data_IF_540432459113
#
_entry.id   IF_540432459113
#
_cell.length_a   1.000
_cell.length_b   1.000
_cell.length_c   1.000
_cell.angle_alpha   90.00
_cell.angle_beta   90.00
_cell.angle_gamma   90.00
#
_symmetry.space_group_name_H-M   'P 1'
#
loop_
_entity.id
_entity.type
_entity.pdbx_description
1 polymer ?
#
# COMPACT_ATOMS: atom_id res chain seq x y z
N UNK A 1 25.17 -23.27 -5.58
CA UNK A 1 25.10 -22.42 -6.88
C UNK A 1 24.33 -23.91 -7.83
N UNK A 2 24.28 -25.14 -7.87
CA UNK A 2 22.94 -25.73 -8.83
C UNK A 2 22.03 -25.89 -8.35
N UNK A 3 21.99 -25.72 -7.21
CA UNK A 3 20.39 -25.59 -6.39
C UNK A 3 19.91 -24.35 -6.69
N UNK A 4 20.39 -23.43 -7.01
CA UNK A 4 19.98 -21.95 -7.06
C UNK A 4 19.19 -21.99 -8.29
N UNK A 5 20.14 -22.01 -9.43
CA UNK A 5 20.12 -21.96 -10.74
C UNK A 5 18.89 -22.99 -11.41
N UNK A 6 18.77 -24.24 -10.62
CA UNK A 6 17.60 -25.31 -11.48
C UNK A 6 16.25 -24.41 -10.77
N UNK A 7 16.30 -23.48 -9.85
CA UNK A 7 14.92 -22.84 -9.46
C UNK A 7 14.54 -21.45 -9.51
N UNK A 8 16.58 -21.31 -10.83
CA UNK A 8 16.07 -19.64 -11.48
C UNK A 8 15.48 -20.01 -12.49
N UNK A 9 14.59 -20.77 -12.96
CA UNK A 9 13.70 -20.97 -14.36
C UNK A 9 12.56 -19.98 -14.65
N UNK A 10 12.95 -18.65 -14.97
CA UNK A 10 12.14 -17.41 -14.93
C UNK A 10 10.76 -17.79 -16.16
N UNK A 11 11.32 -18.77 -16.44
CA UNK A 11 10.21 -18.67 -18.19
C UNK A 11 9.08 -20.15 -17.53
N UNK A 12 9.49 -20.43 -15.98
CA UNK A 12 8.20 -21.19 -15.43
C UNK A 12 7.40 -21.01 -14.38
N UNK A 13 7.78 -19.70 -14.28
CA UNK A 13 7.16 -18.83 -13.11
C UNK A 13 5.78 -18.31 -13.32
N UNK A 14 4.96 -18.67 -12.42
CA UNK A 14 3.69 -18.28 -12.27
C UNK A 14 3.35 -17.47 -10.94
N UNK A 15 2.22 -16.99 -10.85
CA UNK A 15 2.15 -16.35 -9.61
C UNK A 15 1.96 -17.12 -8.72
N UNK A 16 2.28 -16.77 -7.72
CA UNK A 16 2.11 -17.44 -6.56
C UNK A 16 3.84 -17.54 -5.94
N UNK A 17 3.71 -18.25 -4.29
CA UNK A 17 5.01 -18.42 -4.01
C UNK A 17 5.74 -19.46 -4.30
N UNK A 18 7.43 -18.61 -4.26
CA UNK A 18 8.45 -19.78 -5.11
C UNK A 18 9.53 -20.18 -3.91
N UNK A 19 10.11 -20.94 -3.52
CA UNK A 19 11.21 -21.59 -2.51
C UNK A 19 12.88 -20.95 -3.45
N UNK A 20 13.29 -20.14 -2.66
CA UNK A 20 14.15 -19.80 -3.69
C UNK A 20 15.33 -19.98 -2.78
N UNK A 21 16.40 -20.94 -3.27
CA UNK A 21 17.91 -21.16 -2.41
C UNK A 21 18.56 -20.10 -2.74
N UNK A 22 18.03 -18.73 -2.96
CA UNK A 22 19.06 -17.63 -3.21
C UNK A 22 20.06 -17.74 -1.58
N UNK A 23 19.88 -17.88 -0.80
CA UNK A 23 19.81 -17.37 1.12
C UNK A 23 21.64 -18.16 0.84
N UNK A 24 21.86 -19.40 0.23
CA UNK A 24 22.93 -19.66 0.02
C UNK A 24 24.22 -19.13 -0.59
N UNK A 25 23.82 -17.99 -1.31
CA UNK A 25 24.64 -16.99 -2.49
C UNK A 25 24.77 -15.44 -1.37
N UNK A 26 23.32 -15.48 -1.39
CA UNK A 26 22.93 -13.94 -0.72
C UNK A 26 22.58 -14.27 0.33
N UNK A 27 23.06 -14.46 1.56
CA UNK A 27 22.66 -14.63 3.12
C UNK A 27 21.31 -13.19 3.56
N UNK A 28 21.31 -12.44 2.88
CA UNK A 28 20.41 -11.23 3.07
C UNK A 28 19.06 -11.56 2.01
N UNK A 29 18.99 -12.41 1.21
CA UNK A 29 17.93 -12.61 0.50
C UNK A 29 16.41 -13.89 0.92
N UNK A 30 15.64 -13.48 0.84
CA UNK A 30 14.48 -14.38 1.19
C UNK A 30 14.20 -15.69 0.95
N UNK A 31 14.34 -17.07 1.98
CA UNK A 31 14.39 -18.13 1.95
C UNK A 31 13.13 -18.37 0.38
N UNK A 32 11.63 -17.87 0.64
CA UNK A 32 10.11 -17.68 -0.20
C UNK A 32 10.20 -16.38 -0.46
N UNK A 33 10.14 -16.24 -2.46
CA UNK A 33 9.50 -14.73 -2.81
C UNK A 33 7.50 -15.56 -2.79
N UNK A 34 7.29 -14.54 -2.89
CA UNK A 34 5.48 -14.05 -3.63
C UNK A 34 6.01 -13.71 -5.44
N UNK A 35 5.77 -14.72 -6.46
CA UNK A 35 5.65 -13.92 -7.51
C UNK A 35 4.15 -13.32 -7.61
N UNK A 36 4.17 -11.75 -8.32
CA UNK A 36 3.10 -11.47 -8.54
C UNK A 36 2.93 -11.00 -10.26
N UNK A 37 1.64 -10.77 -10.50
CA UNK A 37 2.02 -10.63 -12.12
C UNK A 37 2.50 -9.43 -12.53
N UNK A 38 2.88 -8.20 -12.00
CA UNK A 38 3.75 -7.36 -12.32
C UNK A 38 5.10 -7.64 -12.06
N UNK A 39 5.54 -8.54 -11.33
CA UNK A 39 6.51 -9.27 -10.91
C UNK A 39 7.47 -10.13 -12.70
N UNK A 40 6.23 -10.97 -13.21
CA UNK A 40 6.24 -11.44 -14.31
C UNK A 40 6.70 -10.89 -15.67
N UNK A 41 5.86 -9.41 -15.85
CA UNK A 41 5.87 -8.27 -16.73
C UNK A 41 7.37 -7.72 -16.56
N UNK A 42 7.39 -7.08 -15.15
CA UNK A 42 9.11 -6.58 -15.04
C UNK A 42 10.24 -7.25 -15.54
N UNK A 43 10.23 -9.09 -15.18
CA UNK A 43 11.22 -9.77 -15.96
C UNK A 43 10.63 -10.17 -17.60
N UNK A 44 9.51 -10.08 -18.09
CA UNK A 44 10.11 -9.83 -19.82
C UNK A 44 10.17 -8.55 -19.62
N UNK A 45 9.93 -7.23 -19.43
CA UNK A 45 11.03 -5.69 -19.52
C UNK A 45 12.57 -6.54 -19.40
N UNK A 46 12.85 -6.87 -18.53
CA UNK A 46 14.27 -7.25 -18.32
C UNK A 46 15.05 -7.99 -19.24
N UNK A 47 14.51 -9.37 -19.90
CA UNK A 47 14.36 -9.59 -20.52
C UNK A 47 14.79 -9.50 -21.85
N UNK A 48 13.70 -8.56 -22.59
CA UNK A 48 14.04 -7.48 -23.73
C UNK A 48 15.19 -6.44 -23.47
N UNK A 49 15.25 -5.84 -22.38
CA UNK A 49 16.19 -4.76 -22.24
C UNK A 49 17.78 -5.54 -22.52
N UNK A 50 18.09 -6.22 -22.06
CA UNK A 50 19.25 -7.43 -21.85
C UNK A 50 19.22 -7.51 -23.38
N UNK A 51 18.77 -8.32 -23.90
CA UNK A 51 18.95 -8.70 -25.43
C UNK A 51 19.18 -7.40 -26.34
N UNK A 52 18.55 -6.50 -26.31
CA UNK A 52 18.80 -4.62 -26.85
C UNK A 52 20.00 -3.97 -25.92
N UNK A 53 20.78 -4.61 -25.19
CA UNK A 53 21.86 -4.33 -24.55
C UNK A 53 21.34 -2.82 -24.02
N UNK A 54 19.95 -2.69 -23.49
CA UNK A 54 19.84 -1.46 -22.65
C UNK A 54 20.21 -1.82 -21.10
N UNK A 55 20.18 -0.43 -20.63
CA UNK A 55 20.77 -0.43 -19.03
C UNK A 55 19.29 -0.18 -18.44
N UNK A 56 18.72 -0.86 -17.00
CA UNK A 56 17.99 -0.19 -16.52
C UNK A 56 17.84 0.33 -15.21
N UNK A 57 17.22 1.16 -14.54
CA UNK A 57 16.77 1.80 -12.93
C UNK A 57 15.70 1.16 -12.65
N UNK A 58 15.30 0.39 -11.94
CA UNK A 58 14.02 0.29 -11.18
C UNK A 58 13.73 1.57 -10.37
N UNK A 59 12.74 1.94 -10.14
CA UNK A 59 12.38 2.61 -9.70
C UNK A 59 11.37 2.49 -9.19
N UNK A 60 10.97 3.25 -7.54
CA UNK A 60 9.82 3.06 -7.13
C UNK A 60 9.83 3.29 -5.55
N UNK A 61 8.66 3.49 -5.14
CA UNK A 61 8.72 3.39 -3.64
C UNK A 61 9.36 2.21 -2.73
N UNK A 62 9.84 2.95 -1.53
CA UNK A 62 10.42 2.59 -0.42
C UNK A 62 9.90 1.16 0.01
N UNK A 63 10.69 -0.30 -0.09
CA UNK A 63 9.95 -1.71 0.29
C UNK A 63 9.25 -2.15 -0.44
N UNK A 64 9.00 -1.69 -1.94
CA UNK A 64 8.22 -2.80 -2.39
C UNK A 64 9.15 -3.87 -3.59
N UNK A 65 10.43 -3.67 -3.05
CA UNK A 65 11.08 -5.48 -3.57
C UNK A 65 11.25 -5.23 -4.65
N UNK A 66 12.22 -3.79 -4.89
CA UNK A 66 13.51 -3.84 -6.09
C UNK A 66 14.84 -4.44 -5.70
N UNK A 67 15.26 -4.51 -4.74
CA UNK A 67 16.50 -5.09 -4.32
C UNK A 67 16.32 -6.47 -4.37
N UNK A 68 15.17 -6.94 -4.33
CA UNK A 68 15.24 -8.36 -4.65
C UNK A 68 14.94 -8.75 -6.21
N UNK A 69 14.39 -7.94 -6.44
CA UNK A 69 14.08 -7.70 -8.29
C UNK A 69 15.94 -8.27 -8.58
N UNK A 70 16.91 -6.55 -8.45
CA UNK A 70 17.81 -6.68 -8.59
C UNK A 70 18.70 -8.07 -8.54
N UNK A 71 18.87 -8.63 -7.35
CA UNK A 71 19.67 -10.01 -6.76
C UNK A 71 19.47 -11.14 -7.72
N UNK A 72 17.91 -11.12 -8.01
CA UNK A 72 17.20 -12.19 -8.73
C UNK A 72 17.96 -12.49 -10.09
N UNK A 73 18.03 -10.67 -10.42
CA UNK A 73 17.97 -10.40 -12.04
C UNK A 73 19.72 -10.46 -11.87
N UNK A 74 20.81 -10.47 -11.27
CA UNK A 74 22.21 -10.47 -11.03
C UNK A 74 22.17 -11.83 -11.48
N UNK A 75 21.73 -13.02 -10.18
CA UNK A 75 22.27 -14.32 -10.33
C UNK A 75 21.67 -14.82 -12.20
N UNK A 76 20.29 -14.61 -12.56
CA UNK A 76 19.90 -14.83 -13.67
C UNK A 76 20.68 -15.15 -14.44
N UNK A 77 21.45 -13.60 -14.69
CA UNK A 77 22.57 -12.95 -15.82
C UNK A 77 23.43 -14.07 -15.42
N UNK A 78 24.02 -14.40 -14.25
CA UNK A 78 24.76 -15.71 -14.13
C UNK A 78 24.88 -16.91 -14.64
N UNK A 79 23.86 -17.08 -14.01
CA UNK A 79 23.49 -19.08 -13.57
C UNK A 79 22.75 -19.37 -15.01
N UNK A 80 22.11 -18.46 -15.38
CA UNK A 80 21.30 -19.03 -17.14
C UNK A 80 21.75 -18.31 -18.17
N UNK A 81 22.08 -16.65 -18.10
CA UNK A 81 22.83 -16.29 -19.30
C UNK A 81 24.61 -16.37 -19.45
N UNK A 82 25.20 -17.25 -18.49
CA UNK A 82 26.54 -17.33 -18.70
C UNK A 82 26.90 -16.10 -18.68
N UNK A 83 26.78 -14.63 -18.30
CA UNK A 83 27.30 -13.68 -18.19
C UNK A 83 28.23 -13.54 -17.06
N UNK A 84 29.38 -13.02 -17.09
CA UNK A 84 30.21 -12.41 -16.00
C UNK A 84 29.29 -11.53 -15.29
N UNK A 85 29.12 -11.21 -13.65
CA UNK A 85 28.53 -10.31 -13.15
C UNK A 85 29.34 -9.55 -11.94
N UNK A 86 28.90 -8.38 -11.44
CA UNK A 86 29.52 -7.71 -10.25
C UNK A 86 28.10 -7.46 -9.70
N UNK A 87 27.65 -7.83 -8.80
CA UNK A 87 26.56 -7.05 -7.94
C UNK A 87 27.34 -6.16 -6.66
N UNK A 88 26.87 -5.15 -6.82
CA UNK A 88 27.10 -4.31 -5.71
C UNK A 88 26.43 -3.79 -5.50
N UNK A 89 26.15 -3.97 -3.72
CA UNK A 89 25.07 -3.73 -2.95
C UNK A 89 25.25 -2.90 -1.21
N UNK A 90 24.93 -1.40 -1.63
CA UNK A 90 24.94 -0.66 -0.44
C UNK A 90 23.74 -0.91 0.44
N UNK A 91 24.01 -1.45 1.99
CA UNK A 91 22.99 -1.58 2.74
C UNK A 91 22.90 -0.73 3.54
N UNK A 92 22.33 0.55 4.30
CA UNK A 92 22.05 1.10 5.46
C UNK A 92 22.45 0.50 6.39
N UNK A 93 23.26 0.80 7.39
CA UNK A 93 23.69 0.06 9.18
C UNK A 93 24.85 -1.33 8.41
N UNK A 94 24.70 -1.59 7.25
CA UNK A 94 25.64 -2.87 7.52
C UNK A 94 26.55 -2.64 6.57
N UNK A 95 26.98 -1.13 5.57
CA UNK A 95 27.85 -1.15 4.58
C UNK A 95 27.95 -1.38 3.45
N UNK A 96 28.89 -1.78 2.71
CA UNK A 96 28.80 -2.23 1.18
C UNK A 96 29.15 -3.67 1.14
N UNK A 97 28.66 -4.55 -0.20
CA UNK A 97 28.94 -5.51 -0.14
C UNK A 97 29.19 -5.87 -1.68
N UNK A 98 30.07 -6.83 -2.19
CA UNK A 98 30.48 -6.98 -3.89
C UNK A 98 30.06 -8.55 -3.95
N UNK A 99 29.55 -8.69 -5.18
CA UNK A 99 29.21 -10.59 -5.29
C UNK A 99 29.95 -10.59 -6.47
N UNK A 100 30.71 -11.19 -6.87
CA UNK A 100 31.44 -11.90 -8.00
C UNK A 100 31.09 -13.15 -8.61
N UNK A 101 30.81 -13.06 -10.08
CA UNK A 101 30.03 -14.52 -10.29
C UNK A 101 30.39 -14.28 -11.66
N UNK A 102 31.42 -15.55 -11.84
CA UNK A 102 31.48 -15.81 -13.62
C UNK A 102 31.39 -17.71 -13.55
N UNK A 103 30.31 -17.38 -14.00
CA UNK A 103 29.95 -19.12 -13.84
C UNK A 103 30.29 -20.45 -14.78
N UNK A 104 30.65 -19.92 -15.93
CA UNK A 104 31.30 -20.27 -17.21
C UNK A 104 32.81 -20.90 -16.91
N UNK A 105 33.28 -19.54 -15.70
CA UNK A 105 34.92 -20.35 -15.19
C UNK A 105 34.96 -20.94 -14.23
N UNK A 106 33.77 -21.13 -13.61
CA UNK A 106 33.64 -21.21 -11.92
C UNK A 106 34.07 -20.87 -11.39
N UNK A 107 34.07 -19.04 -11.46
CA UNK A 107 34.83 -18.40 -10.26
C UNK A 107 33.79 -17.83 -10.17
N UNK A 108 33.84 -17.56 -8.53
CA UNK A 108 32.84 -17.00 -7.33
C UNK A 108 33.63 -16.30 -6.06
N UNK A 109 33.52 -15.04 -5.97
CA UNK A 109 34.01 -14.57 -4.41
C UNK A 109 33.01 -13.24 -3.88
N UNK A 110 32.90 -13.29 -2.53
CA UNK A 110 32.38 -12.40 -2.02
C UNK A 110 33.10 -11.43 -1.00
N UNK A 111 32.99 -10.20 -1.09
CA UNK A 111 33.44 -9.37 0.30
C UNK A 111 32.02 -8.70 0.76
N UNK A 112 32.41 -8.35 2.02
CA UNK A 112 30.97 -7.87 3.08
C UNK A 112 31.48 -6.52 3.09
N UNK A 113 32.98 -6.03 3.41
CA UNK A 113 33.10 -4.80 3.50
C UNK A 113 33.83 -4.44 2.23
N UNK A 114 32.93 -3.93 1.03
CA UNK A 114 33.75 -3.63 -0.27
C UNK A 114 33.77 -2.53 -0.32
N UNK A 115 34.61 -1.56 -1.16
CA UNK A 115 34.73 -0.54 -1.49
C UNK A 115 34.64 0.31 -3.26
N UNK A 116 35.27 1.07 -3.18
CA UNK A 116 34.60 1.33 -4.96
C UNK A 116 35.95 0.63 -5.65
N UNK A 117 37.02 0.54 -4.50
CA UNK A 117 38.09 0.28 -5.48
C UNK A 117 38.32 -1.30 -5.44
N UNK A 118 37.61 -1.86 -5.27
CA UNK A 118 37.37 -3.24 -5.20
C UNK A 118 37.03 -3.74 -6.73
N UNK A 119 35.87 -2.89 -7.70
CA UNK A 119 35.86 -3.39 -8.66
C UNK A 119 37.17 -2.94 -9.61
N UNK A 120 38.25 -2.79 -9.13
CA UNK A 120 39.38 -2.65 -9.70
C UNK A 120 39.72 -4.41 -9.79
N UNK A 121 39.87 -4.99 -9.45
CA UNK A 121 39.97 -6.42 -8.72
C UNK A 121 39.92 -7.41 -10.41
N UNK A 122 38.56 -6.45 -10.73
CA UNK A 122 38.39 -7.11 -12.39
C UNK A 122 38.39 -5.98 -13.55
N UNK A 123 39.21 -4.94 -13.40
CA UNK A 123 39.26 -4.12 -14.45
C UNK A 123 39.86 -4.84 -15.46
N UNK A 124 39.36 -4.73 -16.76
CA UNK A 124 39.65 -5.44 -18.01
C UNK A 124 39.01 -6.89 -18.33
N UNK A 125 38.63 -7.13 -17.38
CA UNK A 125 37.68 -8.69 -17.91
C UNK A 125 36.03 -7.65 -18.05
N UNK A 126 35.71 -8.18 -19.07
CA UNK A 126 34.13 -8.05 -19.80
C UNK A 126 33.06 -7.84 -18.42
N UNK A 127 32.20 -7.22 -17.62
CA UNK A 127 31.46 -7.98 -16.88
C UNK A 127 30.12 -6.90 -16.91
N UNK A 128 29.62 -7.35 -16.28
CA UNK A 128 27.63 -6.58 -16.35
C UNK A 128 28.23 -6.05 -14.74
N UNK A 129 27.45 -4.88 -14.32
CA UNK A 129 27.74 -4.11 -12.98
C UNK A 129 26.07 -4.34 -12.82
N UNK A 130 25.84 -4.33 -11.27
CA UNK A 130 24.61 -4.51 -10.79
C UNK A 130 24.49 -3.50 -9.49
N UNK A 131 23.93 -2.41 -9.70
CA UNK A 131 23.61 -1.46 -8.26
C UNK A 131 22.74 -2.03 -7.50
N UNK A 132 22.89 -1.91 -6.16
CA UNK A 132 21.67 -1.92 -5.19
C UNK A 132 21.90 -1.33 -3.93
N UNK A 133 20.95 -0.03 -3.75
CA UNK A 133 20.73 1.09 -2.76
C UNK A 133 21.93 1.87 -3.33
N UNK A 134 22.36 2.16 -4.22
CA UNK A 134 23.07 3.68 -4.91
C UNK A 134 22.24 4.74 -5.06
N UNK A 135 22.70 5.79 -4.69
CA UNK A 135 21.42 6.73 -5.13
C UNK A 135 21.76 7.10 -6.71
N UNK A 136 21.39 8.34 -7.92
CA UNK A 136 21.74 8.80 -8.18
C UNK A 136 22.82 9.80 -8.62
N UNK A 137 23.30 9.76 -7.16
CA UNK A 137 24.10 11.32 -6.91
C UNK A 137 25.56 10.34 -6.25
N UNK A 138 25.63 9.09 -5.50
CA UNK A 138 26.73 8.11 -5.78
C UNK A 138 27.01 7.92 -6.88
N UNK A 139 26.40 7.68 -7.83
CA UNK A 139 26.88 7.18 -9.36
C UNK A 139 27.64 8.38 -10.14
N UNK A 140 26.82 9.60 -9.89
CA UNK A 140 27.64 10.88 -10.10
C UNK A 140 28.73 10.97 -10.04
N UNK A 141 28.81 10.98 -8.42
CA UNK A 141 29.88 11.28 -7.72
C UNK A 141 31.29 10.03 -7.94
N UNK A 142 30.98 8.76 -8.49
CA UNK A 142 32.17 8.43 -9.01
C UNK A 142 31.54 7.59 -10.85
N UNK A 143 31.31 8.80 -11.01
CA UNK A 143 31.18 8.88 -12.76
C UNK A 143 32.64 7.90 -13.41
N UNK A 144 32.21 6.92 -14.68
CA UNK A 144 33.26 6.05 -15.27
C UNK A 144 33.41 4.63 -14.18
N UNK A 145 33.19 4.72 -13.36
CA UNK A 145 33.40 3.68 -12.46
C UNK A 145 31.69 3.01 -12.11
N UNK A 146 30.72 4.02 -12.01
CA UNK A 146 29.56 3.28 -11.16
C UNK A 146 28.18 3.66 -12.43
N UNK A 147 28.49 4.30 -13.61
CA UNK A 147 27.69 4.86 -15.01
C UNK A 147 28.26 3.76 -15.90
N UNK A 148 28.93 2.55 -15.59
CA UNK A 148 28.80 1.41 -16.58
C UNK A 148 27.63 0.37 -16.26
N UNK A 149 26.77 0.94 -15.14
CA UNK A 149 25.47 -0.03 -14.54
C UNK A 149 24.76 -0.65 -15.89
N UNK A 150 24.67 -1.93 -15.64
CA UNK A 150 23.65 -2.28 -16.57
C UNK A 150 22.31 -2.78 -15.69
N UNK A 151 22.49 -2.44 -14.31
CA UNK A 151 21.16 -2.71 -13.35
C UNK A 151 21.41 -1.55 -12.34
N UNK A 152 20.45 -0.61 -11.92
CA UNK A 152 20.49 0.13 -10.78
C UNK A 152 18.95 0.03 -9.80
N UNK A 153 18.82 -0.56 -8.79
CA UNK A 153 17.68 -0.33 -8.21
C UNK A 153 18.10 0.81 -7.14
N UNK A 154 17.47 1.99 -6.73
CA UNK A 154 17.14 3.25 -6.39
C UNK A 154 15.95 3.78 -5.56
N UNK A 155 16.74 3.91 -3.68
CA UNK A 155 15.22 4.51 -3.63
C UNK A 155 15.12 6.32 -3.81
N UNK A 156 14.36 6.20 -4.71
CA UNK A 156 14.29 8.08 -5.45
C UNK A 156 13.79 8.01 -6.85
N UNK A 157 13.26 8.78 -7.37
CA UNK A 157 12.88 9.57 -8.87
C UNK A 157 14.24 9.40 -9.69
N UNK A 158 13.98 8.58 -10.29
CA UNK A 158 15.63 8.97 -11.01
C UNK A 158 15.49 9.86 -12.19
N UNK A 159 15.85 11.00 -11.96
CA UNK A 159 16.16 11.90 -13.20
C UNK A 159 16.63 11.63 -14.54
N UNK A 160 16.07 11.25 -15.63
CA UNK A 160 16.22 10.98 -17.04
C UNK A 160 17.11 12.19 -17.59
N UNK A 161 18.05 12.09 -18.09
CA UNK A 161 18.78 13.25 -19.52
C UNK A 161 18.75 13.36 -20.52
N UNK A 162 18.49 13.93 -21.11
CA UNK A 162 18.28 13.69 -22.31
C UNK A 162 19.00 13.18 -23.54
N UNK A 163 20.39 12.84 -23.52
CA UNK A 163 21.48 11.91 -23.55
C UNK A 163 21.48 10.64 -23.10
N UNK A 164 20.40 10.28 -22.36
CA UNK A 164 20.51 9.30 -21.75
C UNK A 164 19.50 7.62 -22.43
N UNK A 165 20.06 7.93 -24.08
CA UNK A 165 19.45 6.92 -24.58
C UNK A 165 19.49 5.31 -24.78
N UNK A 166 20.27 5.11 -24.23
CA UNK A 166 20.04 3.50 -23.59
C UNK A 166 20.06 2.94 -22.60
N UNK A 167 19.43 4.31 -21.44
CA UNK A 167 19.19 3.73 -19.78
C UNK A 167 17.18 4.36 -20.17
N UNK A 168 16.59 3.22 -19.23
CA UNK A 168 15.46 2.79 -19.03
C UNK A 168 14.80 3.14 -17.49
N UNK A 169 13.62 3.74 -17.56
CA UNK A 169 13.62 3.55 -15.50
C UNK A 169 12.50 2.48 -16.07
N UNK A 170 11.79 2.05 -15.28
CA UNK A 170 11.29 0.94 -14.48
C UNK A 170 10.44 1.11 -13.39
N UNK A 171 9.32 1.61 -13.50
CA UNK A 171 8.55 1.59 -11.94
C UNK A 171 8.20 -0.11 -11.36
N UNK A 172 8.33 0.05 -9.90
CA UNK A 172 8.55 -1.32 -9.35
C UNK A 172 6.83 -1.25 -8.42
N UNK A 173 5.90 -1.17 -8.78
CA UNK A 173 4.28 -0.52 -8.64
C UNK A 173 4.49 -1.22 -6.91
N UNK A 174 3.60 -0.34 -6.20
CA UNK A 174 3.32 -1.22 -4.70
C UNK A 174 2.63 -2.53 -4.67
N UNK A 175 2.15 -2.87 -3.64
CA UNK A 175 2.00 -4.11 -3.34
C UNK A 175 0.26 -4.07 -3.22
N UNK A 176 -0.33 -4.74 -4.03
CA UNK A 176 -1.92 -4.35 -4.10
C UNK A 176 -2.48 -5.19 -2.42
N UNK A 177 -3.53 -4.77 -2.19
CA UNK A 177 -4.26 -5.63 -0.84
C UNK A 177 -4.50 -7.26 -0.99
N UNK A 178 -4.76 -7.59 -1.97
CA UNK A 178 -4.86 -8.76 -2.75
C UNK A 178 -3.64 -9.52 -3.07
N UNK A 179 -2.33 -9.38 -3.48
CA UNK A 179 -0.86 -10.03 -2.68
C UNK A 179 -0.71 -9.87 -1.85
N UNK A 180 -0.90 -9.00 -0.94
CA UNK A 180 -0.33 -8.98 0.56
C UNK A 180 -1.26 -9.77 0.87
N UNK A 181 -2.47 -10.07 1.22
CA UNK A 181 -3.19 -11.16 1.66
C UNK A 181 -2.26 -12.40 1.34
N UNK A 182 -2.64 -12.68 0.27
CA UNK A 182 -1.69 -14.19 -0.62
C UNK A 182 -0.49 -14.15 0.50
N UNK A 183 0.56 -13.43 0.76
CA UNK A 183 1.78 -13.11 1.30
C UNK A 183 1.09 -14.25 3.02
N UNK A 184 0.30 -13.34 3.16
CA UNK A 184 -0.44 -13.74 4.87
C UNK A 184 -0.75 -15.14 4.97
N UNK A 185 -1.47 -15.55 4.18
CA UNK A 185 -1.53 -16.77 4.00
C UNK A 185 -0.50 -17.68 3.82
N UNK A 186 0.72 -17.92 3.94
CA UNK A 186 2.03 -17.91 4.11
C UNK A 186 2.67 -18.10 5.21
N UNK A 187 2.32 -17.16 5.54
CA UNK A 187 2.60 -17.13 7.06
C UNK A 187 1.41 -17.11 8.11
N UNK A 188 0.85 -18.18 7.93
CA UNK A 188 -0.74 -18.13 8.73
C UNK A 188 -1.45 -16.78 9.17
N UNK A 189 -1.29 -16.04 8.95
CA UNK A 189 -1.89 -14.36 9.18
C UNK A 189 -3.17 -14.99 9.05
N UNK A 190 -4.17 -14.27 10.02
CA UNK A 190 -5.33 -14.50 9.88
C UNK A 190 -5.82 -13.15 8.85
N UNK A 191 -7.30 -13.08 8.41
CA UNK A 191 -7.65 -12.07 7.77
C UNK A 191 -7.29 -10.48 8.73
N UNK A 192 -7.65 -10.85 9.95
CA UNK A 192 -7.80 -9.37 10.60
C UNK A 192 -6.34 -8.77 11.13
N UNK A 193 -5.06 -10.15 11.04
CA UNK A 193 -3.59 -9.54 10.49
C UNK A 193 -3.19 -9.20 9.79
N UNK A 194 -3.90 -9.33 8.62
CA UNK A 194 -3.23 -8.83 7.26
C UNK A 194 -3.82 -7.70 7.27
N UNK A 195 -5.46 -7.33 7.37
CA UNK A 195 -5.71 -5.87 7.93
C UNK A 195 -5.25 -4.45 8.16
N UNK A 196 -4.85 -5.39 9.57
CA UNK A 196 -4.17 -4.07 10.74
C UNK A 196 -2.67 -4.24 9.85
N UNK A 197 -1.79 -4.97 9.57
CA UNK A 197 -0.57 -5.14 8.78
C UNK A 197 -1.10 -3.96 7.66
N UNK A 198 -1.86 -3.79 6.86
CA UNK A 198 -1.99 -3.16 5.50
C UNK A 198 -2.66 -1.49 5.97
N UNK A 199 -3.85 -1.48 6.94
CA UNK A 199 -3.60 -0.47 7.74
C UNK A 199 -2.31 0.88 7.90
N UNK A 200 -1.12 0.19 8.44
CA UNK A 200 -0.62 0.97 8.38
C UNK A 200 0.62 1.07 7.62
N UNK A 201 1.03 -0.61 6.32
CA UNK A 201 2.03 -0.55 5.55
C UNK A 201 1.49 0.49 3.95
N UNK A 202 0.21 0.40 3.56
CA UNK A 202 0.04 0.73 2.47
C UNK A 202 0.35 0.18 1.46
N UNK A 203 0.58 -1.01 1.58
CA UNK A 203 1.47 -2.16 -0.05
C UNK A 203 3.11 -1.88 0.28
N UNK A 204 3.34 -1.32 1.01
CA UNK A 204 4.74 -1.24 1.06
C UNK A 204 5.25 -2.77 1.91
N UNK A 205 5.65 -3.83 0.91
CA UNK A 205 5.63 -5.14 1.91
C UNK A 205 6.97 -4.59 3.07
N UNK A 206 7.67 -4.24 2.77
CA UNK A 206 8.84 -4.32 3.72
C UNK A 206 7.97 -3.51 5.66
N UNK A 207 7.31 -2.20 5.32
CA UNK A 207 6.84 -2.63 6.16
C UNK A 207 5.60 -3.16 6.92
N UNK A 208 5.23 -4.12 5.72
CA UNK A 208 4.12 -5.31 6.35
C UNK A 208 4.45 -6.29 6.67
N UNK A 209 5.77 -6.74 6.54
CA UNK A 209 6.52 -7.46 6.78
C UNK A 209 7.30 -7.36 7.90
N UNK A 210 7.18 -5.82 8.86
CA UNK A 210 7.53 -5.68 10.21
C UNK A 210 6.28 -5.29 11.15
N UNK A 211 7.14 -5.58 12.59
CA UNK A 211 5.99 -5.35 13.43
C UNK A 211 5.58 -3.99 13.42
N UNK A 212 4.51 -3.90 13.86
CA UNK A 212 3.58 -2.84 14.19
C UNK A 212 4.47 -1.93 14.60
N UNK A 213 4.84 -1.56 15.75
CA UNK A 213 5.16 -0.49 16.33
C UNK A 213 6.59 0.21 15.43
N UNK A 214 7.23 -0.76 14.79
CA UNK A 214 7.87 0.31 13.74
C UNK A 214 7.31 0.54 12.60
N UNK A 215 6.47 0.05 11.93
CA UNK A 215 5.66 0.63 10.43
C UNK A 215 5.35 1.84 11.30
N UNK A 216 4.62 1.61 12.06
CA UNK A 216 3.81 2.98 13.22
C UNK A 216 4.60 4.13 13.51
N UNK A 217 6.00 3.83 14.06
CA UNK A 217 7.16 4.89 14.12
C UNK A 217 7.81 5.38 13.50
N UNK A 218 7.95 4.62 11.83
CA UNK A 218 8.14 5.03 10.36
C UNK A 218 7.82 6.24 10.11
N UNK A 219 6.16 5.72 9.93
CA UNK A 219 5.28 6.93 9.46
C UNK A 219 5.32 8.15 10.20
N UNK A 220 4.93 8.26 11.60
CA UNK A 220 5.14 9.28 12.70
C UNK A 220 6.29 10.03 12.40
N UNK A 221 7.16 9.80 12.21
CA UNK A 221 8.56 10.21 12.11
C UNK A 221 8.55 10.81 10.20
N UNK A 222 8.04 10.08 9.55
CA UNK A 222 7.75 11.19 8.21
C UNK A 222 6.29 12.30 8.47
N UNK A 223 5.69 11.81 8.97
CA UNK A 223 4.90 12.92 8.97
C UNK A 223 4.95 14.03 10.02
N UNK A 224 5.79 13.99 10.92
CA UNK A 224 6.21 14.57 11.55
C UNK A 224 7.60 15.98 10.95
N UNK A 225 7.31 15.97 9.58
CA UNK A 225 8.38 16.20 8.44
C UNK A 225 7.26 16.99 7.27
N UNK A 226 6.37 16.83 7.08
CA UNK A 226 5.08 17.30 6.75
C UNK A 226 4.78 18.69 6.57
N UNK A 227 4.58 19.19 6.13
CA UNK A 227 3.77 20.85 6.03
C UNK A 227 2.80 20.63 4.67
N UNK A 228 1.85 21.21 4.57
CA UNK A 228 0.77 21.72 3.73
C UNK A 228 1.51 21.67 2.55
N UNK A 229 2.47 22.38 2.10
CA UNK A 229 2.97 22.06 0.55
C UNK A 229 3.44 20.57 0.10
N UNK A 230 4.08 19.85 1.52
CA UNK A 230 4.57 18.62 1.27
C UNK A 230 3.49 17.54 0.79
N UNK A 231 2.14 17.53 1.75
CA UNK A 231 1.19 17.12 1.69
C UNK A 231 0.10 17.22 0.40
N UNK A 232 0.29 18.37 -0.66
CA UNK A 232 -0.15 18.46 -1.54
C UNK A 232 0.45 17.39 -3.07
N UNK A 233 1.72 17.40 -2.26
CA UNK A 233 2.79 16.86 -3.15
C UNK A 233 2.59 15.18 -3.73
N UNK A 234 2.16 14.80 -2.16
CA UNK A 234 1.96 13.24 -2.18
C UNK A 234 1.27 12.91 -3.00
N UNK A 235 0.11 12.86 -3.76
CA UNK A 235 -0.36 12.89 -4.66
C UNK A 235 0.22 13.24 -6.09
N UNK A 236 1.60 14.26 -6.41
CA UNK A 236 1.95 13.94 -7.44
C UNK A 236 3.12 12.78 -8.15
N UNK A 237 3.38 12.78 -8.79
CA UNK A 237 4.61 12.00 -9.47
C UNK A 237 6.00 13.13 -8.88
N UNK A 238 5.74 13.61 -8.10
CA UNK A 238 7.04 14.91 -7.42
C UNK A 238 7.05 14.72 -6.03
N UNK A 239 8.10 14.05 -6.36
CA UNK A 239 8.71 14.04 -4.55
C UNK A 239 9.52 15.73 -4.35
N UNK A 240 9.71 16.12 -2.52
CA UNK A 240 10.73 17.07 -2.41
C UNK A 240 11.63 16.49 -2.14
N UNK A 241 12.62 16.23 -3.02
CA UNK A 241 14.11 15.82 -3.03
C UNK A 241 14.20 14.82 -2.17
N UNK A 242 15.82 14.37 -1.83
CA UNK A 242 16.00 13.42 -0.85
C UNK A 242 15.80 13.57 0.66
N UNK A 243 15.70 14.99 1.22
CA UNK A 243 15.46 15.81 2.68
C UNK A 243 14.82 15.14 3.23
N UNK A 244 13.94 15.33 3.21
CA UNK A 244 12.64 14.76 4.21
C UNK A 244 11.68 13.73 4.42
N UNK A 245 12.37 13.01 3.36
CA UNK A 245 11.84 11.16 3.95
C UNK A 245 10.53 11.42 3.73
N UNK A 246 9.68 12.21 2.85
CA UNK A 246 8.09 12.44 2.96
C UNK A 246 8.03 11.00 1.71
N UNK A 247 8.77 10.60 0.79
CA UNK A 247 8.40 9.66 -0.30
C UNK A 247 8.14 8.45 0.64
N UNK A 248 8.13 8.15 1.80
CA UNK A 248 7.81 7.24 2.51
C UNK A 248 6.09 7.03 2.84
N UNK A 249 5.73 7.87 2.46
CA UNK A 249 4.26 8.27 2.53
C UNK A 249 3.51 7.85 1.85
N UNK A 250 4.25 8.15 0.01
CA UNK A 250 3.79 8.05 -1.12
C UNK A 250 4.08 6.89 -1.79
N UNK A 251 2.96 6.15 -2.58
CA UNK A 251 3.51 4.89 -2.92
C UNK A 251 2.99 5.25 -4.70
N UNK A 252 3.83 4.77 -4.81
CA UNK A 252 3.33 4.52 -7.13
C UNK A 252 3.33 3.11 -7.59
N UNK A 253 1.94 3.33 -8.76
CA UNK A 253 1.70 2.37 -8.96
C UNK A 253 1.40 2.62 -10.73
N UNK A 254 1.22 1.89 -11.58
CA UNK A 254 1.15 1.65 -12.83
C UNK A 254 -0.92 2.12 -12.83
N UNK A 255 -0.76 3.02 -14.16
CA UNK A 255 -2.81 2.64 -14.89
C UNK A 255 -3.02 1.51 -15.54
N UNK A 256 -3.80 0.98 -15.13
CA UNK A 256 -4.32 -0.06 -16.00
C UNK A 256 -4.80 -0.14 -17.05
N UNK A 257 -4.56 -0.91 -18.53
CA UNK A 257 -4.48 -0.88 -19.51
C UNK A 257 -5.57 -1.72 -20.14
N UNK A 258 -6.94 -1.37 -20.08
CA UNK A 258 -7.66 -3.26 -20.38
C UNK A 258 -7.43 -3.54 -21.79
N UNK A 259 -7.42 -1.93 -22.18
CA UNK A 259 -7.50 -2.60 -24.15
C UNK A 259 -6.06 -3.32 -24.72
N UNK A 260 -5.35 -2.87 -23.90
CA UNK A 260 -4.06 -3.71 -23.72
C UNK A 260 -3.04 -4.43 -22.59
N UNK A 261 -3.61 -5.20 -22.12
CA UNK A 261 -3.08 -5.74 -20.58
C UNK A 261 -1.65 -6.52 -21.05
N UNK A 262 -1.48 -6.69 -22.17
CA UNK A 262 0.10 -6.96 -22.34
C UNK A 262 1.01 -5.77 -22.93
N UNK A 263 0.75 -4.40 -22.54
CA UNK A 263 1.27 -3.37 -22.69
C UNK A 263 1.86 -3.32 -21.96
N UNK A 264 3.69 -3.76 -22.02
CA UNK A 264 4.44 -3.47 -20.89
C UNK A 264 5.31 -1.70 -20.68
N UNK A 265 4.52 -0.70 -21.69
CA UNK A 265 5.34 0.49 -21.66
C UNK A 265 4.75 1.19 -20.93
N UNK A 266 3.58 0.54 -20.00
CA UNK A 266 3.49 1.56 -18.56
C UNK A 266 4.24 1.16 -17.23
N UNK A 267 4.83 0.28 -17.58
CA UNK A 267 6.13 0.20 -16.48
C UNK A 267 7.11 1.31 -16.71
N UNK A 268 7.06 2.08 -17.92
CA UNK A 268 8.48 2.70 -18.19
C UNK A 268 8.06 4.05 -18.55
N UNK A 269 6.67 4.18 -18.78
CA UNK A 269 6.40 5.91 -19.42
C UNK A 269 5.61 6.60 -17.98
N UNK A 270 5.91 7.37 -17.63
CA UNK A 270 5.67 8.19 -16.38
C UNK A 270 4.48 8.37 -16.55
N UNK A 271 3.49 8.98 -18.03
CA UNK A 271 2.50 9.42 -18.10
C UNK A 271 1.09 8.11 -17.25
N UNK A 272 2.32 6.77 -17.12
CA UNK A 272 1.14 5.70 -17.23
C UNK A 272 1.38 5.67 -15.39
N UNK A 273 1.95 6.62 -14.67
CA UNK A 273 2.18 6.04 -12.80
C UNK A 273 1.24 7.17 -12.53
N UNK A 274 1.06 6.78 -11.16
CA UNK A 274 0.06 7.14 -10.25
C UNK A 274 0.45 6.83 -8.98
N UNK A 275 0.47 8.45 -8.46
CA UNK A 275 1.18 8.50 -7.22
C UNK A 275 0.44 8.62 -6.04
N UNK A 276 0.35 7.91 -4.69
CA UNK A 276 -0.55 8.39 -3.49
C UNK A 276 -0.37 7.55 -2.37
N UNK A 277 -0.67 8.64 -1.20
CA UNK A 277 -0.74 7.69 0.12
C UNK A 277 -1.55 6.44 0.29
N UNK A 278 -1.32 5.69 0.54
CA UNK A 278 -2.00 4.06 0.44
C UNK A 278 -1.86 3.68 1.74
N UNK A 279 -1.27 4.44 2.96
CA UNK A 279 -1.75 3.85 4.48
C UNK A 279 -3.01 4.88 4.79
N UNK A 280 -3.12 3.65 5.52
CA UNK A 280 -4.84 5.11 6.50
C UNK A 280 -4.51 5.21 7.44
N UNK A 281 -3.74 4.68 8.45
CA UNK A 281 -2.72 5.46 9.29
C UNK A 281 -2.66 6.54 8.88
N UNK A 282 -1.11 6.71 8.31
CA UNK A 282 -0.73 7.74 7.35
C UNK A 282 -1.96 8.83 6.82
N UNK A 283 -2.71 8.19 6.09
CA UNK A 283 -3.76 9.57 5.76
C UNK A 283 -4.66 9.79 7.10
N UNK A 284 -4.71 9.31 8.24
CA UNK A 284 -6.04 9.67 9.06
C UNK A 284 -5.33 10.91 10.10
N UNK A 285 -3.94 10.63 9.96
CA UNK A 285 -2.80 11.69 10.56
C UNK A 285 -2.53 12.66 10.11
N UNK A 286 -2.34 12.73 8.92
CA UNK A 286 -2.29 13.51 7.73
C UNK A 286 -3.60 14.70 7.98
N UNK A 287 -4.44 13.87 8.31
CA UNK A 287 -6.14 14.52 8.15
C UNK A 287 -5.86 16.00 8.68
N UNK A 288 -4.68 15.98 9.89
CA UNK A 288 -5.39 17.68 10.60
C UNK A 288 -4.43 18.68 9.80
N UNK A 289 -3.50 18.27 8.29
CA UNK A 289 -3.17 18.96 7.48
C UNK A 289 -3.72 19.33 5.87
N UNK A 290 -4.60 17.80 5.90
CA UNK A 290 -5.54 18.27 4.26
C UNK A 290 -6.92 18.30 4.77
N UNK A 291 -7.45 18.95 3.60
CA UNK A 291 -9.15 18.97 3.44
C UNK A 291 -9.34 17.61 3.10
N UNK A 292 -10.26 17.68 3.20
CA UNK A 292 -11.72 16.46 2.42
C UNK A 292 -11.60 16.28 1.34
N UNK A 293 -11.29 17.05 0.39
CA UNK A 293 -11.10 17.18 -1.22
C UNK A 293 -10.02 16.35 -1.41
N UNK A 294 -8.70 16.48 -0.68
CA UNK A 294 -7.88 15.47 -0.87
C UNK A 294 -8.34 13.90 -1.04
N UNK A 295 -9.05 13.55 -0.09
CA UNK A 295 -9.70 12.45 -0.04
C UNK A 295 -10.86 11.81 -1.56
N UNK A 296 -11.36 13.01 -1.84
CA UNK A 296 -12.30 12.84 -3.41
C UNK A 296 -10.90 12.36 -4.63
N UNK A 297 -10.25 13.05 -4.34
CA UNK A 297 -9.13 13.07 -5.54
C UNK A 297 -8.03 11.72 -5.17
N UNK A 298 -7.81 11.54 -3.94
CA UNK A 298 -7.80 9.74 -3.89
C UNK A 298 -8.69 8.46 -4.34
N UNK A 299 -9.83 8.89 -4.00
CA UNK A 299 -11.05 8.48 -4.29
C UNK A 299 -10.89 8.40 -5.97
N UNK A 300 -11.04 8.92 -6.95
CA UNK A 300 -10.46 8.95 -7.99
C UNK A 300 -9.55 8.50 -8.71
N UNK A 301 -8.41 8.65 -7.47
CA UNK A 301 -7.02 7.42 -8.12
C UNK A 301 -7.51 6.22 -7.93
N UNK A 302 -7.94 5.65 -7.03
CA UNK A 302 -8.63 3.98 -6.37
C UNK A 302 -9.23 3.81 -7.75
N UNK A 303 -10.45 4.55 -7.83
CA UNK A 303 -10.89 4.33 -9.45
C UNK A 303 -10.11 3.79 -10.56
N UNK A 304 -9.31 4.78 -11.12
CA UNK A 304 -8.26 4.96 -12.17
C UNK A 304 -7.26 3.41 -12.15
N UNK A 305 -6.84 2.97 -10.74
CA UNK A 305 -6.35 1.69 -10.41
C UNK A 305 -6.87 0.57 -10.06
N UNK A 306 -8.28 1.07 -10.48
CA UNK A 306 -8.93 -0.45 -9.81
C UNK A 306 -8.89 -0.44 -8.19
N UNK A 307 -8.22 0.11 -7.64
CA UNK A 307 -7.64 -0.66 -6.25
C UNK A 307 -9.07 -0.38 -5.03
N UNK A 308 -9.95 -1.04 -5.30
CA UNK A 308 -10.76 -1.24 -4.48
C UNK A 308 -10.63 -0.89 -2.69
N UNK A 309 -9.35 -1.09 -2.27
CA UNK A 309 -8.79 -1.18 -1.07
C UNK A 309 -8.52 -0.10 -0.81
N UNK A 310 -7.41 0.84 -1.92
CA UNK A 310 -7.26 2.29 -1.88
C UNK A 310 -9.12 3.48 -1.82
N UNK A 311 -9.87 3.03 -2.55
CA UNK A 311 -10.92 3.55 -2.41
C UNK A 311 -12.02 3.30 -1.33
N UNK A 312 -11.78 2.48 -0.83
CA UNK A 312 -12.35 1.85 0.98
C UNK A 312 -11.51 2.96 1.74
N UNK A 313 -10.38 2.94 2.04
CA UNK A 313 -9.66 3.72 2.63
C UNK A 313 -10.00 5.46 2.17
N UNK A 314 -9.77 5.71 0.84
CA UNK A 314 -10.04 7.17 0.51
C UNK A 314 -11.40 7.99 1.44
N UNK A 315 -12.57 6.93 1.25
CA UNK A 315 -14.23 7.32 1.60
C UNK A 315 -14.06 7.39 3.06
N UNK A 316 -13.53 6.43 3.75
CA UNK A 316 -13.49 6.39 5.24
C UNK A 316 -12.62 7.47 6.06
N UNK A 317 -11.44 8.00 5.38
CA UNK A 317 -10.88 8.93 5.72
C UNK A 317 -12.05 10.37 5.37
N UNK A 318 -12.22 10.68 4.52
CA UNK A 318 -13.16 11.52 3.93
C UNK A 318 -14.40 11.68 4.42
N UNK A 319 -14.90 10.73 5.40
CA UNK A 319 -16.13 11.31 6.35
C UNK A 319 -16.14 10.94 7.50
N UNK A 320 -14.37 11.14 8.15
CA UNK A 320 -13.98 11.23 9.11
C UNK A 320 -13.62 12.80 9.05
N UNK A 321 -13.02 13.18 8.36
CA UNK A 321 -12.31 14.55 7.89
C UNK A 321 -13.22 15.45 7.64
N UNK A 322 -14.83 14.73 7.12
CA UNK A 322 -16.08 15.77 7.15
C UNK A 322 -16.30 16.46 8.51
N UNK A 323 -16.31 15.16 9.57
CA UNK A 323 -16.65 15.72 10.76
C UNK A 323 -16.07 16.33 11.63
N UNK A 324 -14.45 16.30 11.28
CA UNK A 324 -13.45 16.93 11.90
C UNK A 324 -13.66 18.22 11.67
N UNK A 325 -13.70 18.88 10.40
CA UNK A 325 -13.96 19.93 10.08
C UNK A 325 -15.40 20.79 9.99
N UNK A 326 -16.17 20.02 10.53
CA UNK A 326 -17.23 20.33 10.60
C UNK A 326 -18.88 20.81 9.65
N UNK A 327 -18.31 19.72 8.50
CA UNK A 327 -19.26 20.29 7.59
C UNK A 327 -19.98 19.42 7.85
N UNK A 328 -20.96 19.36 7.10
CA UNK A 328 -22.28 18.47 7.17
C UNK A 328 -22.30 17.89 5.79
N UNK A 329 -22.63 16.31 6.44
CA UNK A 329 -22.96 15.24 5.52
C UNK A 329 -24.12 15.29 5.23
N UNK A 330 -24.77 15.02 3.72
CA UNK A 330 -25.67 14.77 3.60
C UNK A 330 -26.05 13.19 2.63
N UNK A 331 -26.88 12.85 3.81
CA UNK A 331 -27.27 11.29 3.85
C UNK A 331 -28.65 10.87 3.09
N UNK A 332 -28.89 9.74 3.02
CA UNK A 332 -30.13 9.18 2.35
C UNK A 332 -29.72 7.87 3.03
N UNK A 333 -30.78 7.52 3.72
CA UNK A 333 -31.04 6.57 4.93
C UNK A 333 -32.40 5.70 4.39
N UNK A 334 -32.11 3.82 4.62
CA UNK A 334 -33.30 3.13 5.04
C UNK A 334 -32.80 2.28 5.82
N UNK A 335 -33.87 1.64 6.03
CA UNK A 335 -33.86 0.35 7.09
C UNK A 335 -33.34 -0.80 5.93
N UNK A 336 -32.55 -1.55 6.68
CA UNK A 336 -32.07 -2.68 6.01
C UNK A 336 -32.63 -3.90 5.98
N UNK A 337 -32.77 -4.13 4.77
CA UNK A 337 -33.61 -5.39 4.17
C UNK A 337 -33.23 -6.67 4.35
N UNK A 338 -33.43 -7.33 5.02
CA UNK A 338 -33.58 -8.97 5.95
C UNK A 338 -33.67 -10.01 4.90
N UNK A 339 -34.70 -9.56 4.26
CA UNK A 339 -35.51 -10.75 2.69
C UNK A 339 -35.30 -10.34 1.52
N UNK A 340 -34.73 -9.02 0.95
CA UNK A 340 -34.64 -8.68 -0.56
C UNK A 340 -35.65 -8.36 -1.63
N UNK A 341 -36.26 -7.01 -0.97
CA UNK A 341 -37.09 -6.37 -1.44
C UNK A 341 -36.44 -5.46 -2.53
N UNK A 342 -36.91 -5.16 -4.03
CA UNK A 342 -36.20 -4.70 -5.15
C UNK A 342 -36.70 -3.29 -5.16
N UNK A 343 -37.55 -2.83 -4.16
CA UNK A 343 -37.39 -0.95 -4.01
C UNK A 343 -37.46 -0.79 -3.18
N UNK A 344 -36.62 0.45 -2.84
CA UNK A 344 -35.81 1.06 -1.89
C UNK A 344 -36.61 2.26 -1.60
N UNK A 345 -37.43 2.91 -0.45
CA UNK A 345 -37.47 3.96 -0.22
C UNK A 345 -36.61 4.47 1.02
N UNK A 346 -35.66 5.70 0.78
CA UNK A 346 -34.81 6.79 1.21
C UNK A 346 -35.42 7.66 2.28
N UNK A 347 -34.81 8.00 3.41
CA UNK A 347 -35.45 9.26 3.98
C UNK A 347 -33.30 10.22 4.03
N UNK A 348 -33.92 11.56 4.02
CA UNK A 348 -32.74 12.44 4.18
C UNK A 348 -32.70 12.11 5.56
N UNK A 349 -31.23 12.13 6.02
CA UNK A 349 -30.46 12.22 7.54
C UNK A 349 -29.54 13.36 7.08
N UNK A 350 -28.88 14.21 8.06
CA UNK A 350 -27.88 14.81 7.90
C UNK A 350 -26.68 14.29 9.22
N UNK A 351 -25.90 14.04 8.91
CA UNK A 351 -24.57 13.88 9.78
C UNK A 351 -23.74 15.45 9.90
N UNK A 352 -23.94 15.79 11.14
CA UNK A 352 -23.10 17.21 11.63
C UNK A 352 -22.23 16.78 12.65
N UNK A 353 -21.30 17.08 13.20
CA UNK A 353 -20.37 16.93 14.19
C UNK A 353 -20.09 18.54 14.56
N UNK A 354 -20.33 19.25 16.00
CA UNK A 354 -19.86 20.25 16.27
C UNK A 354 -19.08 19.77 17.33
N UNK A 355 -18.71 18.26 17.94
CA UNK A 355 -17.69 18.58 18.64
C UNK A 355 -17.04 16.92 17.93
N UNK A 356 -15.95 16.69 17.90
CA UNK A 356 -15.15 15.40 17.58
C UNK A 356 -14.30 14.92 18.17
N UNK A 357 -13.69 13.82 18.62
CA UNK A 357 -12.80 13.06 19.17
C UNK A 357 -12.03 11.83 18.01
N UNK A 358 -10.86 11.52 18.30
CA UNK A 358 -10.46 10.50 17.89
C UNK A 358 -8.95 10.12 18.88
N UNK A 359 -9.66 9.36 19.80
CA UNK A 359 -9.14 8.60 20.56
C UNK A 359 -9.50 7.01 20.64
N UNK A 360 -8.51 6.08 21.49
CA UNK A 360 -9.02 4.99 21.33
C UNK A 360 -7.86 4.33 20.34
N UNK A 361 -7.25 3.40 21.31
CA UNK A 361 -6.00 2.35 20.43
C UNK A 361 -6.14 1.20 20.50
N UNK A 362 -6.90 0.64 21.43
CA UNK A 362 -7.32 -0.76 21.46
C UNK A 362 -9.17 -1.01 21.97
N UNK A 363 -9.61 -2.11 22.04
CA UNK A 363 -10.96 -2.26 22.04
C UNK A 363 -11.54 -1.76 23.71
N UNK A 364 -10.61 -1.97 24.83
CA UNK A 364 -11.18 -1.43 25.71
C UNK A 364 -10.96 0.08 26.42
N UNK A 365 -9.65 0.71 25.50
CA UNK A 365 -9.88 1.94 25.44
C UNK A 365 -11.09 1.94 24.88
N UNK A 366 -11.18 1.81 23.54
CA UNK A 366 -12.62 1.93 22.56
C UNK A 366 -13.82 2.14 23.20
N UNK A 367 -14.27 0.81 24.58
CA UNK A 367 -15.66 0.95 24.73
C UNK A 367 -15.47 2.17 26.29
N UNK A 368 -14.29 2.38 26.83
CA UNK A 368 -14.32 3.19 27.96
C UNK A 368 -14.67 4.63 27.43
N UNK A 369 -14.35 4.95 26.27
CA UNK A 369 -14.48 6.44 25.34
C UNK A 369 -15.85 6.29 24.75
N UNK A 370 -16.25 5.11 24.55
CA UNK A 370 -18.06 5.21 24.22
C UNK A 370 -18.92 5.12 25.47
N UNK A 371 -18.62 4.53 26.33
CA UNK A 371 -19.26 5.05 27.47
C UNK A 371 -19.30 6.69 28.22
N UNK A 372 -18.09 7.40 28.10
CA UNK A 372 -18.33 8.56 27.99
C UNK A 372 -18.55 9.37 27.02
N UNK A 373 -19.54 9.08 26.15
CA UNK A 373 -19.76 10.04 25.00
C UNK A 373 -20.43 10.97 25.18
N UNK A 374 -20.79 11.88 26.89
CA UNK A 374 -21.52 12.83 27.17
C UNK A 374 -20.53 14.33 26.19
N UNK A 375 -21.68 15.32 25.78
CA UNK A 375 -20.85 16.17 24.94
C UNK A 375 -20.12 15.89 23.29
N UNK A 376 -20.07 14.35 22.68
CA UNK A 376 -19.32 14.48 21.60
C UNK A 376 -20.31 13.99 20.50
N UNK A 377 -20.46 14.27 19.30
CA UNK A 377 -21.17 14.24 18.36
C UNK A 377 -20.43 13.17 17.29
N UNK A 378 -19.27 13.24 16.94
CA UNK A 378 -18.82 12.11 16.73
C UNK A 378 -17.65 12.17 16.87
N UNK A 379 -17.52 10.50 16.71
CA UNK A 379 -15.63 9.85 17.81
C UNK A 379 -15.91 9.18 16.71
N UNK A 380 -14.13 8.49 16.54
CA UNK A 380 -13.80 7.28 16.11
C UNK A 380 -12.33 6.89 16.52
N UNK A 381 -11.92 5.78 16.13
CA UNK A 381 -10.81 5.13 17.22
C UNK A 381 -9.51 5.80 16.38
N UNK A 382 -8.00 5.56 17.19
CA UNK A 382 -6.74 5.89 16.25
C UNK A 382 -6.19 4.74 15.26
N UNK A 383 -6.65 3.59 16.02
CA UNK A 383 -6.56 2.31 15.32
C UNK A 383 -7.56 1.72 15.05
N UNK A 384 -7.82 0.43 14.32
CA UNK A 384 -8.37 -0.50 13.46
C UNK A 384 -8.90 -1.61 15.16
N UNK A 385 -9.68 -0.78 15.83
CA UNK A 385 -9.88 -1.68 17.30
C UNK A 385 -11.31 -2.35 17.54
N UNK A 386 -11.98 -1.64 16.75
CA UNK A 386 -13.76 -2.29 16.93
C UNK A 386 -13.43 -3.09 15.68
N UNK A 387 -14.55 -4.16 15.94
CA UNK A 387 -15.30 -5.00 15.15
C UNK A 387 -16.52 -4.59 14.86
N UNK A 388 -16.50 -4.38 13.40
CA UNK A 388 -18.17 -4.38 13.10
C UNK A 388 -18.18 -2.74 12.51
N UNK A 389 -17.81 -1.68 13.17
CA UNK A 389 -17.97 -0.45 13.34
C UNK A 389 -16.68 0.25 12.95
N UNK A 390 -16.49 1.34 12.76
CA UNK A 390 -15.54 2.45 12.76
C UNK A 390 -15.50 3.76 13.29
N UNK A 391 -16.82 4.08 13.46
CA UNK A 391 -17.13 5.28 13.94
C UNK A 391 -18.50 5.23 15.09
N UNK A 392 -18.56 5.87 15.66
CA UNK A 392 -19.97 6.58 16.51
C UNK A 392 -20.33 7.72 16.53
N UNK A 393 -21.75 8.14 15.72
CA UNK A 393 -22.08 9.50 15.68
C UNK A 393 -23.61 9.85 16.31
N UNK A 394 -23.45 11.37 16.86
CA UNK A 394 -25.24 11.56 16.95
C UNK A 394 -25.62 11.96 15.68
N UNK A 395 -27.18 11.49 15.90
CA UNK A 395 -28.30 11.96 14.69
C UNK A 395 -29.52 12.06 14.83
N UNK A 396 -30.29 12.94 13.92
CA UNK A 396 -31.95 13.41 14.39
C UNK A 396 -32.12 12.41 13.18
N UNK A 397 -32.61 11.03 13.60
CA UNK A 397 -33.69 10.28 12.81
C UNK A 397 -35.35 10.60 13.05
N UNK A 398 -36.30 10.93 12.82
CA UNK A 398 -37.74 11.37 12.43
C UNK A 398 -37.65 12.35 14.04
N UNK A 399 -37.20 12.82 14.27
CA UNK A 399 -36.86 14.07 15.09
C UNK A 399 -36.34 13.54 16.20
N UNK A 400 -35.56 12.14 16.49
CA UNK A 400 -35.59 12.08 17.82
C UNK A 400 -33.89 11.62 17.65
N UNK A 401 -33.23 12.04 18.88
CA UNK A 401 -31.87 11.76 18.55
C UNK A 401 -31.37 10.28 19.04
N UNK A 402 -30.54 9.90 18.14
CA UNK A 402 -30.08 9.00 17.50
C UNK A 402 -29.14 8.67 18.05
N UNK A 403 -27.93 7.18 18.62
CA UNK A 403 -27.14 6.77 18.47
C UNK A 403 -26.61 6.09 17.22
N UNK A 404 -25.51 6.44 16.26
CA UNK A 404 -25.29 6.36 15.24
C UNK A 404 -23.88 5.36 15.26
N UNK A 405 -24.08 3.54 15.21
CA UNK A 405 -22.78 2.59 15.68
C UNK A 405 -22.47 2.51 14.10
N UNK A 406 -21.60 3.71 13.31
CA UNK A 406 -21.13 3.56 11.60
C UNK A 406 -20.46 2.59 11.85
N UNK A 407 -20.51 1.46 10.75
CA UNK A 407 -19.59 0.67 9.58
C UNK A 407 -19.71 1.59 8.63
N UNK A 408 -18.53 2.24 8.21
CA UNK A 408 -17.88 2.79 6.54
C UNK A 408 -17.41 1.84 5.77
N UNK A 409 -17.80 1.63 4.70
CA UNK A 409 -17.45 0.46 3.69
C UNK A 409 -17.36 1.02 2.13
N UNK A 410 -16.86 0.94 1.15
CA UNK A 410 -17.57 1.21 0.04
C UNK A 410 -18.01 -0.45 -1.31
N UNK A 411 -17.73 -1.48 -0.22
CA UNK A 411 -18.21 -3.13 -0.30
C UNK A 411 -19.58 -3.14 -0.22
N UNK A 412 -19.99 -4.04 -1.37
CA UNK A 412 -21.54 -4.10 -1.44
C UNK A 412 -22.03 -5.35 -0.45
N UNK A 413 -20.93 -5.88 0.23
CA UNK A 413 -21.01 -7.22 1.84
C UNK A 413 -20.14 -6.88 2.20
N UNK A 414 -20.57 -7.18 3.50
CA UNK A 414 -19.79 -6.86 4.61
C UNK A 414 -20.29 -7.89 5.93
N UNK A 415 -19.21 -8.31 6.66
CA UNK A 415 -19.21 -9.21 7.15
C UNK A 415 -19.75 -8.85 8.78
N UNK A 416 -20.75 -9.27 9.59
CA UNK A 416 -21.17 -8.54 11.13
C UNK A 416 -20.97 -9.77 12.20
N UNK A 417 -20.23 -9.13 13.32
CA UNK A 417 -20.11 -9.61 14.68
C UNK A 417 -21.27 -9.02 15.13
N UNK A 418 -22.93 -9.42 15.38
CA UNK A 418 -23.77 -9.24 16.00
C UNK A 418 -23.49 -8.88 17.79
N UNK A 419 -22.56 -10.12 17.44
CA UNK A 419 -22.46 -10.10 19.42
C UNK A 419 -21.87 -8.80 19.74
N UNK A 420 -20.72 -8.34 18.92
CA UNK A 420 -19.51 -7.10 19.22
C UNK A 420 -20.63 -5.80 19.59
N UNK A 421 -21.42 -6.03 18.33
CA UNK A 421 -22.50 -4.86 17.79
C UNK A 421 -23.47 -4.69 19.26
N UNK A 422 -23.98 -5.95 19.27
CA UNK A 422 -24.65 -5.59 20.78
C UNK A 422 -24.56 -5.26 22.17
N UNK A 423 -22.84 -5.73 21.92
CA UNK A 423 -22.08 -5.39 23.01
C UNK A 423 -21.95 -3.77 22.99
N UNK A 424 -20.96 -3.36 22.11
CA UNK A 424 -21.42 -2.25 21.90
C UNK A 424 -23.12 -0.83 22.22
N UNK A 425 -23.68 -1.17 21.75
CA UNK A 425 -25.07 -0.70 21.70
C UNK A 425 -25.16 -1.13 23.26
N UNK A 426 -25.24 -2.25 24.12
CA UNK A 426 -24.97 -1.88 25.58
C UNK A 426 -24.20 -0.84 26.24
N UNK A 427 -23.51 -0.48 25.88
CA UNK A 427 -22.75 0.87 26.28
C UNK A 427 -23.37 2.26 26.23
N UNK A 428 -24.53 2.20 26.06
CA UNK A 428 -25.75 3.34 25.74
C UNK A 428 -26.24 3.31 26.73
N UNK A 429 -26.76 3.99 27.65
CA UNK A 429 -28.66 4.23 28.47
C UNK A 429 -29.48 3.47 27.66
N UNK A 430 -29.88 4.47 26.83
CA UNK A 430 -30.84 3.57 26.24
C UNK A 430 -30.70 3.25 24.62
N UNK A 431 -30.64 2.18 24.75
CA UNK A 431 -29.90 0.98 23.72
C UNK A 431 -31.07 1.00 22.65
N UNK A 432 -32.17 1.50 23.24
CA UNK A 432 -33.63 1.70 22.21
C UNK A 432 -33.48 2.38 20.84
N UNK A 433 -32.73 3.86 21.33
CA UNK A 433 -32.35 4.79 20.12
C UNK A 433 -30.93 4.45 19.73
N UNK A 434 -30.08 3.10 20.00
CA UNK A 434 -29.01 2.85 19.40
C UNK A 434 -29.24 2.38 18.06
N UNK A 435 -28.67 2.46 16.73
CA UNK A 435 -28.55 2.24 14.96
C UNK A 435 -27.60 1.81 14.89
N UNK A 436 -27.40 0.66 14.12
CA UNK A 436 -26.35 0.21 13.36
C UNK A 436 -26.57 0.86 12.07
N UNK A 437 -25.32 1.55 11.33
CA UNK A 437 -25.78 1.85 10.73
C UNK A 437 -24.16 1.50 9.23
N UNK A 438 -24.66 0.66 7.94
CA UNK A 438 -23.56 0.33 6.94
C UNK A 438 -23.72 2.24 6.19
N UNK A 439 -22.49 2.60 6.23
CA UNK A 439 -22.26 4.17 5.65
C UNK A 439 -21.70 3.45 4.31
N UNK A 440 -21.96 3.92 2.94
CA UNK A 440 -21.31 3.43 1.97
C UNK A 440 -21.26 4.57 0.83
N UNK A 441 -20.71 5.07 -0.28
CA UNK A 441 -20.53 5.99 -1.16
C UNK A 441 -21.52 6.57 -2.02
N UNK A 442 -22.34 5.63 -2.37
CA UNK A 442 -23.24 5.78 -3.40
C UNK A 442 -24.27 4.74 -3.25
N UNK A 443 -25.59 5.63 -4.08
CA UNK A 443 -27.39 5.08 -3.88
C UNK A 443 -26.87 3.32 -4.82
N UNK A 444 -26.35 3.24 -5.55
CA UNK A 444 -26.08 1.82 -6.36
C UNK A 444 -25.08 0.91 -5.64
N UNK A 445 -24.43 1.06 -4.42
CA UNK A 445 -23.80 0.34 -3.27
C UNK A 445 -24.83 0.20 -2.63
N UNK A 446 -25.25 1.10 -1.89
CA UNK A 446 -26.61 1.10 -1.37
C UNK A 446 -27.70 -0.17 -1.49
N UNK A 447 -28.40 -0.34 -2.42
CA UNK A 447 -28.96 -0.68 -3.24
C UNK A 447 -28.35 -2.37 -3.02
N UNK A 448 -27.35 -2.27 -3.22
CA UNK A 448 -26.86 -4.04 -3.63
C UNK A 448 -26.13 -4.62 -2.59
N UNK A 449 -26.11 -3.75 -1.36
CA UNK A 449 -25.85 -3.84 -0.04
C UNK A 449 -25.99 -5.22 0.71
N UNK A 450 -25.26 -5.88 1.36
CA UNK A 450 -25.82 -7.02 1.95
C UNK A 450 -25.06 -7.40 3.10
N UNK A 451 -25.35 -7.76 4.13
CA UNK A 451 -25.34 -8.54 5.89
C UNK A 451 -24.74 -9.67 5.28
N UNK A 452 -23.39 -10.09 6.25
CA UNK A 452 -22.97 -11.52 6.40
C UNK A 452 -22.99 -12.16 8.02
N UNK A 453 -23.83 -12.71 8.58
CA UNK A 453 -25.14 -13.12 7.56
C UNK A 453 -26.08 -12.36 7.68
N UNK A 454 -27.24 -12.83 6.38
CA UNK A 454 -28.03 -11.71 5.59
C UNK A 454 -29.18 -11.57 6.28
N UNK A 455 -28.93 -11.52 7.52
CA UNK A 455 -30.03 -11.85 8.85
C UNK A 455 -29.28 -11.84 10.08
N UNK A 456 -28.39 -10.99 10.28
CA UNK A 456 -27.81 -10.82 11.46
C UNK A 456 -28.61 -11.34 12.85
N UNK A 457 -28.23 -12.13 13.54
CA UNK A 457 -28.90 -12.67 15.08
C UNK A 457 -28.72 -10.89 16.26
N UNK A 458 -29.30 -10.00 15.60
CA UNK A 458 -29.19 -8.50 16.76
C UNK A 458 -30.27 -8.26 17.09
N UNK A 459 -30.24 -7.49 18.03
CA UNK A 459 -31.84 -6.73 18.45
C UNK A 459 -31.00 -5.47 18.17
N UNK A 460 -29.63 -4.69 17.81
CA UNK A 460 -30.10 -3.20 17.09
C UNK A 460 -30.23 -3.47 15.68
N UNK A 461 -31.24 -2.16 15.87
CA UNK A 461 -31.93 -1.46 14.50
C UNK A 461 -31.13 -1.72 13.23
N UNK A 462 -30.91 -1.96 12.07
CA UNK A 462 -30.17 -1.95 11.42
C UNK A 462 -30.57 -1.48 9.92
N UNK A 463 -29.87 -0.04 9.83
CA UNK A 463 -29.83 0.26 8.56
C UNK A 463 -28.75 0.44 7.72
N UNK A 464 -29.26 1.27 6.28
CA UNK A 464 -28.02 1.40 5.56
C UNK A 464 -27.99 2.61 4.82
N UNK A 465 -26.88 3.64 5.12
CA UNK A 465 -26.91 5.23 4.35
C UNK A 465 -26.02 5.23 3.45
N UNK A 466 -25.98 6.29 2.24
CA UNK A 466 -25.29 6.77 1.16
C UNK A 466 -25.04 7.76 1.64
N UNK A 467 -23.76 8.59 1.13
CA UNK A 467 -23.58 10.39 1.05
C UNK A 467 -24.19 10.67 -0.02
N UNK A 468 -25.11 11.45 0.34
CA UNK A 468 -25.63 12.04 -0.85
C UNK A 468 -24.31 13.80 -1.74
N UNK A 469 -23.90 12.55 -2.96
CA UNK A 469 -22.69 14.05 -4.03
C UNK A 469 -21.55 13.61 -3.23
N UNK A 470 -21.25 12.46 -3.16
CA UNK A 470 -19.92 12.00 -2.74
C UNK A 470 -18.88 11.50 -3.84
N UNK A 471 -19.98 10.36 -4.89
CA UNK A 471 -19.06 10.58 -6.12
C UNK A 471 -20.26 10.94 -7.18
N UNK A 472 -20.56 11.78 -8.06
CA UNK A 472 -20.84 11.22 -9.74
C UNK A 472 -19.79 10.40 -10.89
#
# INVERSE_FOLDING_TARGET
>A
MMAVAATLDLETWDVGGVALNVCNVDPDFPQWLYVRKETLDIIQIFKDHIKKGLNTVFVGTHGVGKSTLVVLFALYMALRQQKRIILFRKIKGKGSSVLYMDASNKRYWRKERAELSDLDLVNGEGFELILDGFTQEDVKNNFGRLTRFRLLATSQQYLMKNDDVLLWRCVVPFWSSSDLNNIGVHFCWTENDNKEKYFYSGGNLRDFLSPKIKAKDLIDRALGRVDENDAELLHTQYARGPMKQVDWLQMTSIRPDPANPKNLDKYKLSSSWVSASTSEYALRQLGNIITPSYYDKLWSKGRVLGDDALMGIAFENYVHAMARDRKEIELQVREYDRTKQHEYTYAPLELKASTYRNEGRDEAECEAMMQQQSGVDYWYPLDRCLATIDSVAKLSMDGQDVVGLIQITKSVKHSIDAKALDKYAALFPDTSSVRYIALVPDRETSDKFRLYPADPPTQTLLHVAYVAGFSK
#
